data_IF_365067674679
#
_entry.id   IF_365067674679
#
_cell.length_a   1.000
_cell.length_b   1.000
_cell.length_c   1.000
_cell.angle_alpha   90.00
_cell.angle_beta   90.00
_cell.angle_gamma   90.00
#
_symmetry.space_group_name_H-M   'P 1'
#
loop_
_entity.id
_entity.type
_entity.pdbx_description
1 polymer ?
#
# COMPACT_ATOMS: atom_id res chain seq x y z
N UNK A 1 5.38 6.81 18.66
CA UNK A 1 5.25 5.51 17.90
C UNK A 1 5.75 5.26 17.23
N UNK A 2 6.30 6.90 15.73
CA UNK A 2 7.13 6.49 14.71
C UNK A 2 8.43 6.28 15.08
N UNK A 3 9.46 6.64 16.06
CA UNK A 3 10.41 6.38 15.95
C UNK A 3 10.78 5.09 16.56
N UNK A 4 9.91 4.10 17.29
CA UNK A 4 10.14 2.63 17.66
C UNK A 4 9.66 1.67 15.87
N UNK A 5 9.42 2.41 14.94
CA UNK A 5 9.17 1.80 13.88
C UNK A 5 10.58 2.16 12.52
N UNK A 6 10.75 3.57 13.45
CA UNK A 6 12.18 3.73 12.49
C UNK A 6 13.20 2.97 12.88
N UNK A 7 13.44 2.93 14.31
CA UNK A 7 14.26 1.73 14.98
C UNK A 7 14.17 0.69 14.36
N UNK A 8 12.83 -0.06 14.81
CA UNK A 8 12.64 -1.45 14.00
C UNK A 8 13.20 -1.61 12.32
N UNK A 9 12.70 -0.71 11.23
CA UNK A 9 13.57 -0.82 10.66
C UNK A 9 14.94 -0.34 9.89
N UNK A 10 15.90 0.17 10.82
CA UNK A 10 16.88 0.43 10.49
C UNK A 10 18.48 0.27 11.26
N UNK A 11 17.69 0.12 12.84
CA UNK A 11 18.62 -0.15 13.76
C UNK A 11 18.28 -1.72 14.66
N UNK A 12 17.41 -2.59 14.53
CA UNK A 12 17.01 -3.61 14.81
C UNK A 12 18.00 -4.57 14.18
N UNK A 13 19.16 -4.89 14.87
CA UNK A 13 19.49 -6.10 13.87
C UNK A 13 18.81 -7.69 14.55
N UNK A 14 17.55 -7.76 15.28
CA UNK A 14 17.18 -8.73 15.55
C UNK A 14 15.85 -9.21 15.05
N UNK A 15 15.38 -8.35 14.05
CA UNK A 15 13.90 -8.32 13.31
C UNK A 15 14.97 -9.13 11.97
N UNK A 16 13.99 -10.24 11.53
CA UNK A 16 14.12 -10.98 10.22
C UNK A 16 13.77 -10.66 8.89
N UNK A 17 14.81 -10.53 7.95
CA UNK A 17 14.39 -10.29 6.53
C UNK A 17 14.82 -11.11 5.84
N UNK A 18 14.21 -11.03 4.84
CA UNK A 18 14.23 -11.32 3.57
C UNK A 18 15.12 -11.58 2.77
N UNK A 19 15.66 -12.43 2.57
CA UNK A 19 17.14 -12.51 1.57
C UNK A 19 16.45 -12.77 0.21
N UNK A 20 17.21 -11.39 -0.36
CA UNK A 20 16.22 -10.94 -1.82
C UNK A 20 16.91 -12.39 -2.98
N UNK A 21 18.29 -12.92 -2.56
CA UNK A 21 18.62 -13.87 -3.57
C UNK A 21 18.13 -15.52 -3.09
N UNK A 22 17.78 -15.62 -2.26
CA UNK A 22 17.34 -17.14 -1.23
C UNK A 22 15.82 -17.58 -1.12
N UNK A 23 15.08 -16.02 -0.36
CA UNK A 23 13.79 -16.35 -0.23
C UNK A 23 13.92 -16.27 1.42
N UNK A 24 15.33 -16.76 1.76
CA UNK A 24 15.56 -17.54 3.41
C UNK A 24 15.20 -16.19 4.44
N UNK A 25 14.20 -16.34 5.53
CA UNK A 25 14.81 -15.13 6.43
C UNK A 25 15.85 -15.31 7.09
N UNK A 26 16.71 -14.28 7.64
CA UNK A 26 17.46 -13.95 8.04
C UNK A 26 17.79 -12.53 8.81
N UNK A 27 18.50 -12.86 10.27
CA UNK A 27 18.59 -11.89 10.94
C UNK A 27 19.58 -10.58 10.07
N UNK A 28 18.57 -9.37 10.09
CA UNK A 28 19.31 -8.37 9.80
C UNK A 28 20.48 -8.32 10.05
N UNK A 29 21.02 -8.37 11.48
CA UNK A 29 22.50 -8.26 11.58
C UNK A 29 23.58 -9.02 10.59
N UNK A 30 22.63 -10.61 10.67
CA UNK A 30 23.27 -11.30 9.56
C UNK A 30 23.47 -11.61 8.42
N UNK A 31 22.46 -11.06 7.80
CA UNK A 31 22.33 -10.62 6.36
C UNK A 31 23.28 -10.46 5.52
N UNK A 32 24.62 -9.93 6.39
CA UNK A 32 26.15 -9.87 5.41
C UNK A 32 26.74 -11.25 5.70
N UNK A 33 27.20 -11.63 6.67
CA UNK A 33 27.76 -13.05 6.40
C UNK A 33 26.76 -14.21 6.14
N UNK A 34 25.42 -14.07 5.83
CA UNK A 34 24.82 -15.06 4.93
C UNK A 34 24.82 -14.97 3.38
N UNK A 35 25.43 -13.64 2.66
CA UNK A 35 25.53 -13.53 1.62
C UNK A 35 27.42 -14.02 1.54
N UNK A 36 27.87 -13.75 2.75
CA UNK A 36 29.60 -14.15 2.01
C UNK A 36 29.46 -15.73 2.62
N UNK A 37 28.72 -16.12 3.13
CA UNK A 37 28.32 -17.84 3.69
C UNK A 37 28.51 -18.80 2.17
N UNK A 38 28.15 -17.89 1.02
CA UNK A 38 27.24 -18.69 0.04
C UNK A 38 26.26 -19.14 -0.55
N UNK A 39 25.37 -17.59 0.03
CA UNK A 39 23.93 -17.85 -0.36
C UNK A 39 23.88 -17.95 -1.93
N UNK A 40 22.93 -19.50 -1.71
CA UNK A 40 23.05 -19.52 -2.97
C UNK A 40 21.53 -19.53 -3.18
N UNK A 41 21.10 -19.35 -4.89
CA UNK A 41 19.42 -19.29 -5.40
C UNK A 41 19.07 -20.58 -5.22
N UNK A 42 18.07 -20.94 -3.46
CA UNK A 42 17.11 -22.23 -3.34
C UNK A 42 16.09 -21.50 -4.27
N UNK A 43 16.22 -22.35 -5.58
CA UNK A 43 14.67 -22.77 -5.99
C UNK A 43 13.96 -23.53 -5.07
N UNK A 44 13.36 -22.86 -3.87
CA UNK A 44 12.06 -24.06 -3.14
C UNK A 44 11.03 -23.72 -3.71
N UNK A 45 10.74 -24.82 -4.99
CA UNK A 45 9.60 -25.51 -5.34
C UNK A 45 9.27 -26.68 -4.36
N UNK A 46 7.76 -26.08 -4.01
CA UNK A 46 6.99 -26.82 -2.80
C UNK A 46 5.57 -26.26 -2.94
N UNK A 47 4.84 -26.32 -4.54
CA UNK A 47 3.75 -26.47 -4.36
C UNK A 47 2.65 -27.12 -3.33
N UNK A 48 1.27 -25.69 -3.41
CA UNK A 48 -0.09 -26.52 -3.37
C UNK A 48 -0.62 -25.34 -4.18
N UNK A 49 -1.74 -26.47 -4.87
CA UNK A 49 -2.21 -26.36 -5.59
C UNK A 49 -3.75 -25.22 -5.59
N UNK A 50 -4.32 -24.22 -7.15
CA UNK A 50 -5.28 -24.83 -7.75
C UNK A 50 -5.20 -23.70 -8.95
N UNK A 51 -5.56 -24.14 -9.94
CA UNK A 51 -6.44 -23.28 -11.14
C UNK A 51 -5.74 -23.11 -12.14
N UNK A 52 -5.69 -23.26 -13.39
CA UNK A 52 -5.35 -22.99 -14.84
C UNK A 52 -6.23 -22.19 -15.41
N UNK A 53 -5.91 -20.70 -15.26
CA UNK A 53 -6.26 -19.57 -16.58
C UNK A 53 -5.86 -18.33 -15.96
N UNK A 54 -5.39 -17.39 -17.39
CA UNK A 54 -5.67 -15.93 -17.27
C UNK A 54 -4.11 -15.29 -17.01
N UNK A 55 -3.89 -14.83 -17.95
CA UNK A 55 -2.68 -14.10 -17.93
C UNK A 55 -1.99 -13.64 -16.87
N UNK A 56 -0.61 -14.28 -16.45
CA UNK A 56 0.32 -13.64 -15.86
C UNK A 56 1.01 -12.61 -16.38
N UNK A 57 0.84 -11.49 -15.82
CA UNK A 57 1.43 -10.21 -15.98
C UNK A 57 2.86 -10.22 -15.20
N UNK A 58 3.21 -10.47 -17.00
CA UNK A 58 4.89 -10.05 -16.56
C UNK A 58 5.53 -9.22 -15.86
N UNK A 59 6.20 -9.66 -14.30
CA UNK A 59 6.23 -8.42 -13.73
C UNK A 59 7.64 -8.00 -14.30
N UNK A 60 8.12 -6.60 -13.95
CA UNK A 60 9.47 -6.22 -14.47
C UNK A 60 10.68 -7.13 -13.74
N UNK A 61 10.19 -7.40 -12.77
CA UNK A 61 11.38 -8.49 -11.97
C UNK A 61 11.38 -9.97 -12.63
N UNK A 62 10.28 -9.96 -13.23
CA UNK A 62 10.29 -11.49 -14.28
C UNK A 62 11.45 -10.86 -15.62
N UNK A 63 10.97 -9.79 -16.01
CA UNK A 63 11.76 -9.43 -17.27
C UNK A 63 13.27 -8.95 -17.10
N UNK A 64 13.83 -8.47 -15.73
CA UNK A 64 15.08 -8.59 -15.35
C UNK A 64 15.66 -9.69 -15.07
N UNK A 65 14.78 -10.77 -14.49
CA UNK A 65 15.76 -11.89 -14.01
C UNK A 65 16.15 -12.42 -15.89
N UNK A 66 14.83 -12.64 -16.64
CA UNK A 66 15.53 -13.62 -17.72
C UNK A 66 16.58 -12.84 -18.38
N UNK A 67 16.58 -11.07 -18.31
CA UNK A 67 18.10 -10.14 -19.05
C UNK A 67 18.75 -10.83 -18.42
N UNK A 68 19.26 -10.77 -17.01
CA UNK A 68 20.76 -11.79 -16.63
C UNK A 68 20.58 -12.52 -17.02
N UNK A 69 20.06 -13.69 -16.80
CA UNK A 69 19.90 -15.37 -17.09
C UNK A 69 20.23 -15.10 -18.73
N UNK A 70 19.90 -14.73 -19.58
CA UNK A 70 20.21 -14.24 -21.49
C UNK A 70 21.85 -14.06 -21.40
N UNK A 71 22.10 -12.70 -20.12
CA UNK A 71 23.39 -12.18 -21.01
C UNK A 71 24.40 -13.21 -19.87
N UNK A 72 23.86 -13.75 -19.35
CA UNK A 72 24.41 -15.10 -18.78
C UNK A 72 24.81 -16.37 -19.88
N UNK A 73 23.99 -16.66 -20.60
CA UNK A 73 24.49 -17.67 -21.45
C UNK A 73 24.87 -17.05 -22.39
N UNK A 74 24.97 -15.38 -22.53
CA UNK A 74 25.82 -14.85 -24.10
C UNK A 74 26.98 -15.03 -23.90
N UNK A 75 27.58 -15.31 -22.35
CA UNK A 75 28.98 -15.01 -21.74
C UNK A 75 29.37 -16.98 -21.67
N UNK A 76 28.77 -18.00 -21.85
CA UNK A 76 28.61 -19.43 -22.41
C UNK A 76 29.64 -19.56 -23.35
N UNK A 77 28.00 -19.64 -24.91
CA UNK A 77 27.87 -19.68 -25.68
C UNK A 77 29.17 -19.11 -26.85
N UNK A 78 29.49 -19.66 -27.47
CA UNK A 78 30.33 -19.43 -28.79
C UNK A 78 29.75 -17.81 -29.96
N UNK A 79 30.68 -16.79 -29.60
CA UNK A 79 29.80 -15.60 -30.09
C UNK A 79 29.35 -15.37 -31.24
N UNK A 80 29.47 -16.36 -32.41
CA UNK A 80 29.30 -15.70 -33.96
C UNK A 80 28.33 -15.95 -34.26
N UNK A 81 27.44 -17.17 -33.85
CA UNK A 81 25.89 -17.22 -34.21
C UNK A 81 24.63 -16.55 -33.66
N UNK A 82 24.92 -16.18 -32.32
CA UNK A 82 23.63 -15.12 -31.54
C UNK A 82 23.72 -13.79 -31.74
N UNK A 83 25.16 -13.21 -32.29
CA UNK A 83 25.66 -11.96 -32.73
C UNK A 83 24.56 -11.30 -33.67
N UNK A 84 23.39 -11.69 -34.74
CA UNK A 84 22.84 -11.30 -35.34
C UNK A 84 21.75 -11.75 -35.19
N UNK A 85 21.10 -12.10 -34.18
CA UNK A 85 19.84 -12.14 -33.76
C UNK A 85 19.21 -11.03 -32.61
N UNK A 86 20.56 -10.92 -31.69
CA UNK A 86 20.17 -10.46 -30.79
C UNK A 86 20.00 -9.17 -30.60
N UNK A 87 20.19 -8.22 -31.59
CA UNK A 87 20.17 -6.77 -31.85
C UNK A 87 18.61 -6.42 -32.30
N UNK A 88 18.33 -7.32 -32.93
CA UNK A 88 16.91 -7.14 -33.35
C UNK A 88 15.89 -7.79 -32.42
N UNK A 89 15.60 -8.62 -31.78
CA UNK A 89 14.92 -8.52 -30.56
C UNK A 89 15.13 -7.80 -29.20
N UNK A 90 16.22 -7.45 -29.04
CA UNK A 90 16.41 -6.46 -28.31
C UNK A 90 15.38 -5.12 -29.05
N UNK A 91 15.86 -4.71 -30.34
CA UNK A 91 15.05 -3.94 -30.40
C UNK A 91 13.87 -3.87 -30.51
N UNK A 92 13.34 -5.03 -31.21
CA UNK A 92 11.70 -5.23 -30.67
C UNK A 92 11.28 -5.40 -29.23
N UNK A 93 12.26 -5.67 -28.56
CA UNK A 93 11.56 -5.83 -27.16
C UNK A 93 11.49 -3.80 -26.67
N UNK A 94 12.49 -3.11 -27.05
CA UNK A 94 12.57 -2.14 -26.31
C UNK A 94 11.06 -0.85 -26.96
N UNK A 95 10.91 -1.10 -28.20
CA UNK A 95 9.48 -1.26 -29.01
C UNK A 95 8.44 -1.10 -28.27
N UNK A 96 8.67 -2.49 -27.72
CA UNK A 96 7.66 -3.04 -26.98
C UNK A 96 7.33 -2.23 -25.40
N UNK A 97 8.10 -1.99 -24.91
CA UNK A 97 8.42 -1.40 -23.62
C UNK A 97 7.91 0.45 -23.83
N UNK A 98 8.61 1.07 -24.49
CA UNK A 98 7.91 2.79 -25.05
C UNK A 98 6.54 2.62 -25.54
N UNK A 99 6.23 1.55 -26.00
CA UNK A 99 4.49 1.42 -26.54
C UNK A 99 3.95 1.03 -25.14
N UNK A 100 3.93 0.31 -24.48
CA UNK A 100 3.51 0.11 -23.46
C UNK A 100 3.84 1.25 -22.22
N UNK A 101 5.15 1.91 -22.35
CA UNK A 101 5.01 2.53 -21.14
C UNK A 101 3.86 4.18 -21.99
N UNK A 102 4.01 4.29 -22.60
CA UNK A 102 3.09 4.98 -23.95
C UNK A 102 1.40 4.99 -23.55
N UNK A 103 1.37 3.66 -23.41
CA UNK A 103 0.20 3.74 -23.03
C UNK A 103 -0.62 3.70 -21.38
N UNK A 104 0.14 3.19 -20.49
CA UNK A 104 0.39 3.86 -19.36
C UNK A 104 0.07 4.88 -19.13
N UNK A 105 1.18 5.87 -19.54
CA UNK A 105 0.94 7.40 -19.47
C UNK A 105 -0.58 7.92 -19.90
N UNK A 106 -1.06 7.49 -20.99
CA UNK A 106 -2.42 7.72 -21.75
C UNK A 106 -3.67 7.21 -20.47
N UNK A 107 -3.43 5.83 -20.04
CA UNK A 107 -4.53 5.53 -18.81
C UNK A 107 -4.32 6.58 -17.74
N UNK A 108 -3.31 6.63 -17.50
CA UNK A 108 -3.36 7.20 -15.60
C UNK A 108 -3.68 8.58 -15.79
N UNK A 109 -3.43 9.33 -17.41
CA UNK A 109 -4.08 11.01 -17.48
C UNK A 109 -5.85 10.77 -17.30
N UNK A 110 -6.17 9.77 -18.26
CA UNK A 110 -7.67 9.81 -18.36
C UNK A 110 -8.27 8.86 -16.90
N UNK A 111 -7.85 7.76 -16.24
CA UNK A 111 -8.02 8.27 -14.21
C UNK A 111 -8.20 8.99 -13.79
N UNK A 112 -6.74 9.99 -14.25
CA UNK A 112 -6.73 11.07 -13.42
C UNK A 112 -7.70 11.93 -13.61
N UNK A 113 -8.54 12.82 -15.13
CA UNK A 113 -9.36 13.20 -15.41
C UNK A 113 -10.71 12.85 -14.72
N UNK A 114 -10.91 11.38 -14.88
CA UNK A 114 -12.13 10.99 -14.32
C UNK A 114 -12.20 11.08 -12.77
N UNK A 115 -11.54 10.93 -12.30
CA UNK A 115 -11.35 10.98 -11.17
C UNK A 115 -11.65 12.48 -10.15
N UNK A 116 -10.66 13.28 -10.98
CA UNK A 116 -11.19 14.67 -10.94
C UNK A 116 -12.69 15.29 -10.92
N UNK A 117 -13.09 14.43 -12.22
CA UNK A 117 -14.81 14.99 -12.49
C UNK A 117 -15.29 14.42 -11.46
N UNK A 118 -15.47 13.06 -11.22
CA UNK A 118 -16.67 12.26 -10.10
C UNK A 118 -15.97 13.31 -8.88
N UNK A 119 -14.45 13.89 -8.01
CA UNK A 119 -14.68 14.50 -7.07
C UNK A 119 -15.35 15.88 -7.37
N UNK A 120 -15.17 16.67 -8.94
CA UNK A 120 -16.43 18.07 -8.43
C UNK A 120 -17.84 17.63 -8.34
N UNK A 121 -18.30 16.67 -9.11
CA UNK A 121 -19.42 16.50 -8.97
C UNK A 121 -19.82 15.60 -7.53
N UNK A 122 -19.21 15.04 -6.64
CA UNK A 122 -19.71 14.89 -5.31
C UNK A 122 -19.72 16.40 -4.06
N UNK A 123 -18.21 16.96 -4.80
CA UNK A 123 -18.75 18.13 -4.07
C UNK A 123 -19.71 19.36 -4.61
N UNK A 124 -20.37 19.26 -5.62
CA UNK A 124 -20.73 20.12 -6.17
C UNK A 124 -22.78 18.93 -5.25
N UNK A 125 -22.75 18.28 -5.90
CA UNK A 125 -23.68 17.31 -4.62
C UNK A 125 -23.91 17.67 -3.40
N UNK A 126 -22.79 17.70 -2.58
CA UNK A 126 -23.06 17.88 -1.35
C UNK A 126 -22.63 19.26 -1.03
N UNK A 127 -22.54 20.35 -1.55
CA UNK A 127 -22.47 21.32 -1.50
C UNK A 127 -24.43 21.85 -1.57
N UNK A 128 -24.76 21.18 -2.66
CA UNK A 128 -26.39 21.60 -2.00
C UNK A 128 -26.91 20.54 -1.48
N UNK A 129 -26.94 19.76 -0.94
CA UNK A 129 -27.60 18.59 -0.03
C UNK A 129 -27.55 19.79 1.38
N UNK A 130 -25.80 19.98 1.56
CA UNK A 130 -26.00 21.02 2.68
C UNK A 130 -26.55 22.22 2.53
N UNK A 131 -26.71 22.72 1.72
CA UNK A 131 -27.56 23.77 1.46
C UNK A 131 -29.13 24.00 2.23
N UNK A 132 -29.52 22.76 1.01
CA UNK A 132 -30.79 22.13 1.76
C UNK A 132 -30.97 21.97 2.93
N UNK A 133 -30.31 21.52 3.76
CA UNK A 133 -29.93 21.27 5.17
C UNK A 133 -29.86 22.62 5.91
N UNK A 134 -29.21 23.39 5.94
CA UNK A 134 -29.20 24.37 6.18
C UNK A 134 -30.89 25.41 5.97
N UNK A 135 -31.67 25.47 5.12
CA UNK A 135 -32.66 26.13 4.57
C UNK A 135 -33.48 25.23 5.80
N UNK A 136 -33.53 23.98 5.99
CA UNK A 136 -34.40 23.24 6.92
C UNK A 136 -34.62 23.42 8.68
N UNK A 137 -33.70 24.31 8.70
CA UNK A 137 -33.03 24.77 9.92
C UNK A 137 -33.66 26.78 10.36
N UNK A 138 -33.64 27.01 9.12
CA UNK A 138 -33.91 28.33 9.24
C UNK A 138 -35.33 28.68 9.89
N UNK A 139 -36.40 27.96 10.23
CA UNK A 139 -37.75 27.90 10.82
C UNK A 139 -37.83 27.71 11.88
N UNK A 140 -36.80 27.40 12.49
CA UNK A 140 -36.50 26.73 13.97
C UNK A 140 -36.82 28.08 15.37
N UNK A 141 -37.32 27.98 16.45
CA UNK A 141 -37.60 28.70 17.86
C UNK A 141 -36.22 28.72 18.20
N UNK A 142 -35.91 30.32 18.63
CA UNK A 142 -33.83 30.40 18.80
C UNK A 142 -33.73 29.50 19.83
N UNK A 143 -34.73 28.79 21.04
CA UNK A 143 -34.02 28.21 21.61
C UNK A 143 -33.56 26.75 21.01
N UNK A 144 -34.01 26.37 20.41
CA UNK A 144 -34.23 24.83 19.50
C UNK A 144 -32.33 25.00 18.78
N UNK A 145 -31.93 26.34 18.20
CA UNK A 145 -31.14 26.30 17.44
C UNK A 145 -29.91 26.66 18.68
N UNK A 146 -30.10 27.22 19.53
CA UNK A 146 -29.42 27.48 21.11
C UNK A 146 -29.11 25.92 21.37
N UNK A 147 -30.01 24.84 21.38
CA UNK A 147 -30.06 23.84 22.10
C UNK A 147 -28.44 23.30 21.46
N UNK A 148 -29.01 22.87 19.65
CA UNK A 148 -27.94 22.66 19.22
C UNK A 148 -26.78 23.04 18.83
N UNK A 149 -26.33 24.46 19.09
CA UNK A 149 -25.20 24.80 19.02
C UNK A 149 -24.62 24.29 20.73
N UNK A 150 -24.75 23.96 21.38
CA UNK A 150 -24.44 23.59 22.76
C UNK A 150 -23.76 22.27 23.10
N UNK A 151 -23.86 21.46 21.36
CA UNK A 151 -23.36 20.09 21.65
C UNK A 151 -22.25 20.33 20.96
N UNK A 152 -20.94 21.42 21.55
CA UNK A 152 -19.57 21.20 21.10
C UNK A 152 -19.42 20.24 21.08
N UNK A 153 -18.46 19.23 20.85
CA UNK A 153 -17.68 18.21 20.24
C UNK A 153 -16.99 17.59 21.78
N UNK A 154 -16.58 19.15 22.48
CA UNK A 154 -16.03 19.38 23.81
C UNK A 154 -16.83 18.64 24.94
N UNK A 155 -18.04 18.62 24.58
CA UNK A 155 -19.14 18.57 25.60
C UNK A 155 -19.26 17.06 25.87
N UNK A 156 -18.99 16.36 24.72
CA UNK A 156 -18.96 14.74 24.74
C UNK A 156 -18.24 13.96 25.83
N UNK A 157 -18.46 13.30 26.97
CA UNK A 157 -17.78 12.91 27.10
C UNK A 157 -16.66 11.56 26.97
N UNK A 158 -15.33 11.94 26.69
CA UNK A 158 -14.29 11.13 25.86
C UNK A 158 -14.02 10.19 26.66
N UNK A 159 -13.85 9.25 26.53
CA UNK A 159 -13.97 7.74 26.50
C UNK A 159 -12.27 7.07 25.89
N UNK A 160 -11.39 6.27 26.98
CA UNK A 160 -10.12 5.86 26.23
C UNK A 160 -10.52 4.47 26.71
N UNK A 161 -10.23 3.67 25.91
CA UNK A 161 -9.91 2.42 26.23
C UNK A 161 -8.78 2.01 26.87
N UNK A 162 -8.98 1.39 28.19
CA UNK A 162 -8.12 0.82 29.54
C UNK A 162 -7.44 -0.12 29.15
N UNK A 163 -8.52 -0.97 28.92
CA UNK A 163 -7.70 -2.62 28.36
C UNK A 163 -8.66 -3.09 27.48
N UNK A 164 -8.14 -3.75 26.34
CA UNK A 164 -8.72 -4.60 25.62
C UNK A 164 -8.33 -6.00 25.32
N UNK A 165 -9.23 -6.90 25.47
CA UNK A 165 -9.23 -8.06 25.44
C UNK A 165 -9.26 -8.85 24.03
N UNK A 166 -8.45 -9.47 23.36
CA UNK A 166 -8.79 -9.49 22.31
C UNK A 166 -9.53 -11.32 21.56
N UNK A 167 -9.13 -11.53 22.78
CA UNK A 167 -9.79 -12.96 23.06
C UNK A 167 -11.42 -13.59 23.39
N UNK A 168 -12.14 -11.91 24.13
CA UNK A 168 -13.36 -12.05 24.16
C UNK A 168 -14.33 -10.90 23.56
N UNK A 169 -13.40 -10.51 22.96
CA UNK A 169 -14.01 -8.81 22.21
C UNK A 169 -14.33 -8.11 23.48
N UNK A 170 -14.21 -7.99 24.54
CA UNK A 170 -14.53 -7.20 25.95
C UNK A 170 -13.08 -5.92 25.96
N UNK A 171 -14.26 -5.06 26.12
CA UNK A 171 -13.22 -3.62 26.15
C UNK A 171 -13.76 -2.97 27.26
N UNK A 172 -13.02 -2.64 28.64
CA UNK A 172 -13.21 -1.57 29.31
C UNK A 172 -13.09 -0.10 28.97
N UNK A 173 -13.58 0.23 29.52
CA UNK A 173 -13.75 2.07 28.69
C UNK A 173 -13.56 2.76 30.17
N UNK A 174 -13.11 3.98 29.97
CA UNK A 174 -12.83 4.99 31.45
C UNK A 174 -13.36 6.12 30.85
N UNK A 175 -13.39 6.91 31.33
CA UNK A 175 -13.68 8.58 31.03
C UNK A 175 -12.48 9.43 31.39
N UNK A 176 -12.13 9.99 30.28
CA UNK A 176 -10.97 10.64 30.48
C UNK A 176 -11.26 11.96 31.42
N UNK A 177 -12.40 12.81 31.72
CA UNK A 177 -12.55 13.37 32.51
C UNK A 177 -13.65 13.17 33.86
N UNK A 178 -13.69 13.52 34.61
CA UNK A 178 -15.11 12.76 35.48
C UNK A 178 -15.73 14.12 35.11
N UNK A 179 -17.31 13.40 34.53
CA UNK A 179 -18.50 14.52 34.86
C UNK A 179 -18.90 15.61 35.98
N UNK A 180 -18.91 17.01 35.84
CA UNK A 180 -18.95 17.65 36.83
C UNK A 180 -20.74 17.28 37.12
N UNK A 181 -20.94 16.03 38.12
CA UNK A 181 -22.48 16.14 38.67
C UNK A 181 -22.89 17.10 39.30
N UNK A 182 -22.96 18.36 38.72
CA UNK A 182 -24.36 19.35 39.36
C UNK A 182 -25.20 19.01 38.38
N UNK A 183 -26.26 18.54 39.25
CA UNK A 183 -27.71 18.80 38.99
C UNK A 183 -28.01 19.90 39.24
N UNK A 184 -28.61 20.41 38.11
CA UNK A 184 -29.37 21.79 38.67
C UNK A 184 -31.00 21.24 38.38
#
# INVERSE_FOLDING_TARGET
>A
MEDMLRHYETECGFHSVECLRCGKAVLHKELAEHYVSGCSVAGSTARLEKTPSESRALTLGDVTSAFEEMKSLLNDSNINGLLSVFPSQVNALAEQVRKQESTLAEITRGVGERVRSRVAQVAASTSSATSQRVDHFAGLPRDVLQGTQKTSSQDFPRHFIELYYPSTGYCRLSLITSLPTTRA
#
